data_IF_051384496973
#
_entry.id   IF_051384496973
#
_cell.length_a   1.000
_cell.length_b   1.000
_cell.length_c   1.000
_cell.angle_alpha   90.00
_cell.angle_beta   90.00
_cell.angle_gamma   90.00
#
_symmetry.space_group_name_H-M   'P 1'
#
loop_
_entity.id
_entity.type
_entity.pdbx_description
1 polymer ?
#
# COMPACT_ATOMS: atom_id res chain seq x y z
N UNK A 1 34.63 -35.70 69.03
CA UNK A 1 33.56 -34.66 68.70
C UNK A 1 34.33 -34.04 67.78
N UNK A 2 33.41 -34.71 66.21
CA UNK A 2 34.02 -34.17 65.38
C UNK A 2 32.57 -33.74 64.40
N UNK A 3 33.05 -31.96 64.63
CA UNK A 3 32.41 -30.95 63.65
C UNK A 3 32.34 -31.45 61.86
N UNK A 4 31.44 -31.70 61.57
CA UNK A 4 30.81 -32.15 60.29
C UNK A 4 30.71 -30.57 59.67
N UNK A 5 31.50 -29.85 58.93
CA UNK A 5 31.14 -28.60 58.41
C UNK A 5 30.48 -28.91 57.24
N UNK A 6 28.99 -28.58 56.60
CA UNK A 6 28.51 -28.37 55.81
C UNK A 6 28.56 -27.16 54.83
N UNK A 7 29.04 -27.77 53.64
CA UNK A 7 29.34 -26.63 52.35
C UNK A 7 28.44 -26.33 51.49
N UNK A 8 27.63 -25.14 52.07
CA UNK A 8 26.23 -24.74 51.08
C UNK A 8 27.08 -24.08 49.64
N UNK A 9 26.74 -24.93 48.57
CA UNK A 9 26.75 -24.32 47.65
C UNK A 9 25.90 -23.62 46.63
N UNK A 10 25.79 -21.69 46.49
CA UNK A 10 25.09 -21.71 46.43
C UNK A 10 25.04 -21.10 44.63
N UNK A 11 24.33 -21.69 43.82
CA UNK A 11 24.30 -22.29 42.24
C UNK A 11 23.47 -20.70 41.99
N UNK A 12 24.50 -19.79 41.18
CA UNK A 12 24.36 -18.55 40.33
C UNK A 12 23.43 -19.00 39.28
N UNK A 13 22.23 -18.98 38.89
CA UNK A 13 22.18 -18.69 37.65
C UNK A 13 21.72 -18.05 37.25
N UNK A 14 22.71 -17.47 35.97
CA UNK A 14 22.93 -16.01 35.72
C UNK A 14 21.88 -16.21 34.03
N UNK A 15 20.50 -15.59 34.31
CA UNK A 15 19.76 -15.44 33.08
C UNK A 15 20.20 -14.34 32.29
N UNK A 16 21.17 -14.91 31.49
CA UNK A 16 21.06 -14.17 30.84
C UNK A 16 20.20 -13.92 29.09
N UNK A 17 19.54 -12.53 30.02
CA UNK A 17 18.38 -12.23 29.08
C UNK A 17 19.27 -11.58 27.77
N UNK A 18 19.11 -12.15 26.36
CA UNK A 18 19.30 -11.49 25.05
C UNK A 18 18.75 -10.56 24.92
N UNK A 19 18.75 -9.30 25.24
CA UNK A 19 18.14 -8.48 24.44
C UNK A 19 18.53 -8.00 22.96
N UNK A 20 17.97 -8.84 22.13
CA UNK A 20 17.88 -8.28 20.86
C UNK A 20 17.93 -7.07 20.70
N UNK A 21 18.70 -6.33 20.48
CA UNK A 21 19.29 -4.83 20.13
C UNK A 21 18.45 -5.28 18.54
N UNK A 22 17.32 -4.35 18.11
CA UNK A 22 16.56 -4.18 17.32
C UNK A 22 17.79 -3.51 15.84
N UNK A 23 18.42 -4.08 15.03
CA UNK A 23 19.21 -2.72 14.88
C UNK A 23 18.11 -1.97 13.66
N UNK A 24 18.01 -0.83 13.57
CA UNK A 24 17.29 0.06 12.60
C UNK A 24 17.90 -0.45 11.33
N UNK A 25 16.46 -0.78 10.44
CA UNK A 25 16.99 -0.99 9.14
C UNK A 25 17.80 0.43 8.32
N UNK A 26 18.71 -0.14 7.77
CA UNK A 26 20.11 1.11 6.37
C UNK A 26 19.27 0.88 5.54
N UNK A 27 18.90 2.32 5.03
CA UNK A 27 18.65 2.14 3.49
C UNK A 27 19.68 3.27 3.08
N UNK A 28 20.12 3.05 1.42
CA UNK A 28 20.23 3.49 0.66
C UNK A 28 19.80 4.34 0.15
N UNK A 29 19.38 5.64 -0.59
CA UNK A 29 18.58 6.58 -0.84
C UNK A 29 19.23 6.53 -2.16
N UNK A 30 18.62 6.11 -3.36
CA UNK A 30 18.45 6.87 -4.83
C UNK A 30 17.97 7.59 -5.83
N UNK A 31 18.09 8.84 -6.19
CA UNK A 31 17.27 8.97 -7.03
C UNK A 31 17.26 8.56 -8.12
N UNK A 32 16.50 8.05 -8.80
CA UNK A 32 16.04 7.67 -10.10
C UNK A 32 15.92 8.40 -11.10
N UNK A 33 14.83 8.94 -10.96
CA UNK A 33 14.30 10.33 -12.15
C UNK A 33 13.71 11.49 -11.11
N UNK A 34 13.80 13.01 -11.86
CA UNK A 34 13.32 14.05 -11.14
C UNK A 34 11.56 14.32 -11.74
N UNK A 35 10.88 13.92 -12.73
CA UNK A 35 9.82 13.86 -12.99
C UNK A 35 8.64 13.49 -11.86
N UNK A 36 7.62 14.47 -11.64
CA UNK A 36 6.70 14.71 -10.79
C UNK A 36 5.59 13.64 -10.86
N UNK A 37 5.78 12.61 -11.29
CA UNK A 37 4.55 11.12 -11.23
C UNK A 37 4.49 10.84 -9.67
N UNK A 38 3.44 10.47 -9.08
CA UNK A 38 2.79 10.29 -7.97
C UNK A 38 2.52 8.82 -7.58
N UNK A 39 2.82 7.59 -9.12
CA UNK A 39 1.93 6.19 -9.23
C UNK A 39 4.02 6.15 -9.22
N UNK A 40 4.29 4.42 -8.93
CA UNK A 40 5.33 3.35 -9.52
C UNK A 40 4.82 2.45 -9.01
N UNK A 41 5.03 1.89 -9.99
CA UNK A 41 5.08 -0.26 -10.20
C UNK A 41 6.35 -0.50 -10.57
N UNK A 42 6.25 -2.33 -10.11
CA UNK A 42 7.55 -2.84 -10.05
C UNK A 42 6.84 -3.64 -10.69
N UNK A 43 7.83 -4.27 -12.03
CA UNK A 43 6.91 -5.45 -12.68
C UNK A 43 8.33 -5.76 -14.53
N UNK A 44 8.47 -7.13 -14.46
CA UNK A 44 9.63 -7.13 -15.56
C UNK A 44 8.99 -6.87 -16.73
N UNK A 45 9.48 -5.98 -17.31
CA UNK A 45 8.53 -5.27 -18.35
C UNK A 45 9.17 -5.86 -19.78
N UNK A 46 10.27 -6.36 -19.61
CA UNK A 46 11.12 -7.08 -20.72
C UNK A 46 11.36 -8.70 -21.38
N UNK A 47 10.62 -9.07 -19.89
CA UNK A 47 10.97 -10.45 -19.21
C UNK A 47 12.58 -10.96 -19.71
N UNK A 48 12.89 -10.10 -19.33
CA UNK A 48 14.76 -10.75 -19.00
C UNK A 48 14.94 -11.07 -17.66
N UNK A 49 13.91 -11.33 -16.69
CA UNK A 49 13.78 -11.44 -15.55
C UNK A 49 14.89 -11.10 -14.47
N UNK A 50 14.71 -9.34 -14.56
CA UNK A 50 15.13 -8.86 -13.22
C UNK A 50 13.80 -7.68 -13.15
N UNK A 51 13.79 -6.96 -12.26
CA UNK A 51 12.63 -5.88 -11.85
C UNK A 51 12.90 -4.62 -12.40
N UNK A 52 11.90 -4.26 -13.09
CA UNK A 52 11.80 -2.86 -13.78
C UNK A 52 10.99 -2.14 -13.38
N UNK A 53 11.21 -0.67 -12.90
CA UNK A 53 10.28 0.35 -12.27
C UNK A 53 9.77 1.09 -13.46
N UNK A 54 8.55 0.96 -13.47
CA UNK A 54 7.35 1.75 -14.27
C UNK A 54 6.64 2.93 -13.29
N UNK A 55 7.03 4.51 -14.03
CA UNK A 55 6.65 5.43 -13.54
C UNK A 55 6.12 6.33 -13.93
N UNK A 56 4.91 6.74 -14.33
CA UNK A 56 4.21 8.05 -15.33
C UNK A 56 4.45 7.54 -16.70
N UNK A 57 5.16 8.26 -17.41
CA UNK A 57 5.74 8.47 -19.19
C UNK A 57 6.38 7.32 -18.97
N UNK A 58 7.38 6.72 -18.23
CA UNK A 58 8.70 5.95 -18.58
C UNK A 58 8.69 4.75 -17.78
N UNK A 59 9.10 4.14 -18.05
CA UNK A 59 9.73 2.81 -17.26
C UNK A 59 11.44 2.53 -17.38
N UNK A 60 11.90 2.03 -16.19
CA UNK A 60 13.47 2.31 -16.39
C UNK A 60 13.66 0.74 -16.04
N UNK A 61 15.25 0.28 -16.91
CA UNK A 61 15.16 -1.27 -17.49
C UNK A 61 15.95 -1.44 -15.92
N UNK A 62 15.99 -2.55 -15.15
CA UNK A 62 16.41 -3.50 -14.04
C UNK A 62 18.08 -4.03 -14.43
N UNK A 63 19.07 -4.33 -13.47
CA UNK A 63 18.55 -3.96 -12.37
C UNK A 63 19.49 -2.74 -11.83
N UNK A 64 19.87 -1.68 -12.78
CA UNK A 64 20.36 -0.44 -12.61
C UNK A 64 19.61 0.84 -12.68
N UNK A 65 18.83 0.99 -13.59
CA UNK A 65 17.43 1.87 -13.56
C UNK A 65 18.24 2.95 -14.21
N UNK A 66 19.63 2.48 -15.07
CA UNK A 66 19.75 3.71 -15.61
C UNK A 66 19.00 4.31 -17.38
N UNK A 67 19.15 2.76 -17.71
CA UNK A 67 18.15 3.11 -18.95
C UNK A 67 16.40 3.38 -19.28
N UNK A 68 16.21 4.15 -19.62
CA UNK A 68 14.77 5.08 -19.36
C UNK A 68 14.18 4.29 -20.90
N UNK A 69 12.94 3.98 -20.32
CA UNK A 69 12.19 4.11 -21.95
C UNK A 69 10.99 4.90 -22.21
N UNK A 70 10.36 4.90 -23.35
CA UNK A 70 9.35 6.16 -23.35
C UNK A 70 7.83 4.83 -23.40
N UNK A 71 6.99 5.24 -22.25
CA UNK A 71 5.61 4.47 -22.46
C UNK A 71 4.74 5.23 -23.26
N UNK A 72 4.63 6.35 -23.00
CA UNK A 72 3.41 6.86 -24.30
C UNK A 72 3.28 8.46 -22.69
N UNK A 73 2.39 9.53 -23.58
CA UNK A 73 2.44 10.51 -22.90
C UNK A 73 0.99 10.49 -21.70
N UNK A 74 1.39 11.34 -20.81
CA UNK A 74 0.51 11.61 -19.86
C UNK A 74 -0.44 12.86 -19.86
N UNK A 75 -1.23 13.15 -19.66
CA UNK A 75 -1.90 14.80 -19.26
C UNK A 75 -1.99 15.30 -18.38
N UNK A 76 -1.62 16.38 -18.05
CA UNK A 76 -1.32 17.36 -16.56
C UNK A 76 -3.04 18.08 -16.44
N UNK A 77 -3.73 18.00 -15.46
CA UNK A 77 -4.92 18.19 -15.05
C UNK A 77 -4.89 18.89 -13.68
N UNK A 78 -5.39 19.41 -12.87
CA UNK A 78 -5.47 20.24 -11.51
C UNK A 78 -4.34 21.38 -11.98
N UNK A 79 -4.54 22.43 -13.30
CA UNK A 79 -3.68 23.67 -13.23
C UNK A 79 -2.13 23.32 -13.35
N UNK A 80 -2.53 21.76 -13.80
CA UNK A 80 -0.67 21.31 -14.18
C UNK A 80 -0.51 20.59 -12.89
N UNK A 81 -0.84 20.44 -11.91
CA UNK A 81 -0.26 19.72 -10.48
C UNK A 81 -0.42 18.23 -10.72
N UNK A 82 -0.73 17.56 -11.24
CA UNK A 82 -1.50 16.24 -11.32
C UNK A 82 -1.43 15.75 -12.91
N UNK A 83 -0.33 14.25 -12.70
CA UNK A 83 -1.04 13.29 -13.95
C UNK A 83 -1.65 12.18 -13.85
N UNK A 84 -2.44 11.98 -15.15
CA UNK A 84 -3.67 11.43 -15.26
C UNK A 84 -3.25 10.07 -15.06
N UNK A 85 -2.24 9.49 -13.75
CA UNK A 85 -1.99 8.38 -13.02
C UNK A 85 -1.45 8.32 -11.56
N UNK A 86 -2.86 7.65 -11.49
CA UNK A 86 -2.77 7.95 -9.56
C UNK A 86 -2.29 6.39 -8.86
N UNK A 87 -2.22 5.09 -10.17
CA UNK A 87 -1.91 3.79 -9.71
C UNK A 87 -0.77 3.24 -10.97
N UNK A 88 -0.05 2.26 -10.21
CA UNK A 88 0.73 1.43 -11.22
C UNK A 88 0.75 0.10 -10.67
N UNK A 89 -0.93 -0.53 -11.74
CA UNK A 89 -0.75 -2.38 -10.97
C UNK A 89 -0.43 -3.08 -11.71
N UNK A 90 0.54 -3.59 -11.47
CA UNK A 90 0.76 -4.70 -12.94
C UNK A 90 -0.06 -6.22 -13.04
N UNK A 91 -0.23 -6.32 -14.06
CA UNK A 91 -1.22 -6.78 -14.54
C UNK A 91 -1.12 -7.56 -16.12
N UNK A 92 -1.20 -8.81 -16.45
CA UNK A 92 -1.26 -9.24 -17.62
C UNK A 92 -2.61 -9.30 -17.95
N UNK A 93 -2.81 -8.04 -18.38
CA UNK A 93 -4.25 -8.17 -19.17
C UNK A 93 -4.90 -8.95 -20.38
N UNK A 94 -4.18 -9.18 -20.97
CA UNK A 94 -4.72 -9.65 -22.56
C UNK A 94 -4.02 -11.20 -22.05
N UNK A 95 -3.58 -11.55 -21.51
CA UNK A 95 -2.88 -12.72 -21.30
C UNK A 95 -2.02 -12.81 -22.49
N UNK A 96 -0.74 -12.16 -23.13
CA UNK A 96 -0.09 -12.65 -24.08
C UNK A 96 1.41 -12.83 -23.25
N UNK A 97 1.73 -12.67 -21.94
CA UNK A 97 2.69 -13.33 -21.27
C UNK A 97 3.53 -11.88 -21.01
N UNK A 98 3.58 -10.69 -21.41
CA UNK A 98 3.97 -9.62 -21.05
C UNK A 98 3.18 -8.71 -19.96
N UNK A 99 3.77 -8.02 -19.04
CA UNK A 99 3.21 -7.35 -18.05
C UNK A 99 2.45 -5.92 -18.15
N UNK A 100 1.66 -6.13 -18.38
CA UNK A 100 1.15 -4.61 -18.56
C UNK A 100 0.65 -4.04 -16.91
N UNK A 101 -0.04 -2.66 -16.82
CA UNK A 101 -0.49 -2.07 -15.78
C UNK A 101 -1.66 -1.31 -15.90
N UNK A 102 -2.26 -1.51 -14.91
CA UNK A 102 -3.75 -0.84 -14.76
C UNK A 102 -3.27 0.87 -13.65
N UNK A 103 -4.34 1.75 -14.22
CA UNK A 103 -4.54 2.94 -13.72
C UNK A 103 -5.44 3.39 -14.07
N UNK A 104 -5.76 4.63 -13.44
CA UNK A 104 -6.27 5.67 -13.52
C UNK A 104 -6.44 7.19 -12.55
N UNK A 105 -7.41 8.09 -13.23
CA UNK A 105 -7.23 9.78 -12.13
C UNK A 105 -8.49 9.99 -12.06
N UNK A 106 -8.38 11.21 -11.53
CA UNK A 106 -9.67 12.03 -10.67
C UNK A 106 -10.23 12.76 -11.80
N UNK A 107 -9.51 13.26 -12.76
CA UNK A 107 -9.67 14.23 -14.00
C UNK A 107 -10.59 13.50 -15.12
N UNK A 108 -9.94 12.55 -15.74
CA UNK A 108 -10.56 11.76 -16.91
C UNK A 108 -12.06 11.04 -16.12
N UNK A 109 -11.97 10.73 -15.02
CA UNK A 109 -12.55 9.99 -13.87
C UNK A 109 -12.94 8.54 -15.03
N UNK A 110 -11.95 8.03 -14.72
CA UNK A 110 -11.97 7.29 -15.37
C UNK A 110 -10.87 5.72 -15.23
N UNK A 111 -10.66 4.97 -15.08
CA UNK A 111 -9.91 3.16 -15.13
C UNK A 111 -9.42 2.95 -16.75
N UNK A 112 -7.93 2.72 -16.83
CA UNK A 112 -7.65 2.25 -17.86
C UNK A 112 -6.28 1.39 -17.64
N UNK A 113 -5.80 0.86 -18.69
CA UNK A 113 -4.71 -0.05 -18.95
C UNK A 113 -3.89 0.34 -20.01
N UNK A 114 -2.56 0.15 -19.76
CA UNK A 114 -1.62 0.22 -20.82
C UNK A 114 -1.20 -1.01 -21.59
N UNK A 115 -1.10 -1.30 -22.59
CA UNK A 115 -0.64 -2.75 -23.32
C UNK A 115 0.94 -2.70 -23.35
N UNK A 116 1.47 -3.47 -22.64
CA UNK A 116 3.22 -3.83 -23.08
C UNK A 116 3.03 -4.23 -24.65
N UNK A 117 3.80 -3.50 -25.21
CA UNK A 117 4.42 -4.06 -26.98
C UNK A 117 5.19 -5.82 -27.07
N UNK A 118 6.35 -5.28 -25.68
CA UNK A 118 7.10 -6.16 -25.72
C UNK A 118 8.14 -5.40 -26.79
N UNK A 119 8.39 -4.47 -27.03
CA UNK A 119 9.42 -3.59 -27.69
C UNK A 119 9.46 -2.24 -27.30
N UNK A 120 10.52 -1.48 -27.49
CA UNK A 120 10.43 -0.09 -27.66
C UNK A 120 9.73 0.58 -28.44
N UNK A 121 8.49 1.27 -27.51
CA UNK A 121 7.57 1.54 -28.52
C UNK A 121 6.64 2.22 -27.59
N UNK A 122 5.40 2.92 -28.01
CA UNK A 122 4.37 3.71 -27.12
C UNK A 122 3.46 2.31 -26.62
N UNK A 123 2.87 2.33 -25.32
CA UNK A 123 2.04 1.46 -24.96
C UNK A 123 1.01 2.16 -25.68
N UNK A 124 -0.02 0.73 -25.75
CA UNK A 124 -1.21 1.51 -26.20
C UNK A 124 -1.97 1.34 -24.89
N UNK A 125 -2.61 2.80 -24.84
CA UNK A 125 -4.18 3.09 -23.95
C UNK A 125 -5.51 1.85 -24.23
N UNK A 126 -6.13 1.14 -23.12
CA UNK A 126 -7.24 0.84 -23.33
C UNK A 126 -7.82 1.20 -21.96
N UNK A 127 -9.30 1.92 -22.55
CA UNK A 127 -10.20 2.41 -21.32
C UNK A 127 -10.86 1.06 -20.84
N UNK A 128 -10.90 0.82 -19.50
CA UNK A 128 -11.91 -0.31 -18.83
C UNK A 128 -13.14 0.59 -18.74
N UNK A 129 -13.45 1.88 -17.74
CA UNK A 129 -14.44 1.70 -17.41
C UNK A 129 -14.39 3.67 -17.21
N UNK A 130 -15.54 4.68 -17.43
CA UNK A 130 -16.09 5.52 -17.20
C UNK A 130 -16.54 5.76 -15.60
N UNK A 131 -15.71 5.67 -14.50
CA UNK A 131 -15.97 5.06 -13.06
C UNK A 131 -16.23 6.34 -12.25
N UNK A 132 -16.27 7.74 -12.32
CA UNK A 132 -16.18 8.67 -11.01
C UNK A 132 -14.86 8.99 -11.28
N UNK A 133 -14.66 10.66 -10.08
CA UNK A 133 -13.31 10.85 -9.42
C UNK A 133 -12.26 9.53 -9.24
N UNK A 134 -11.31 8.55 -9.40
CA UNK A 134 -10.64 8.00 -9.07
C UNK A 134 -9.45 8.78 -8.34
N UNK A 135 -9.84 8.35 -6.72
CA UNK A 135 -8.86 9.15 -5.91
C UNK A 135 -7.67 8.12 -5.85
N UNK A 136 -7.33 6.59 -5.93
CA UNK A 136 -6.30 5.52 -5.70
C UNK A 136 -7.15 4.61 -6.05
N UNK A 137 -6.24 3.60 -6.44
CA UNK A 137 -6.92 2.15 -7.10
C UNK A 137 -5.84 1.08 -5.78
N UNK A 138 -6.66 -0.05 -5.84
CA UNK A 138 -6.32 -1.09 -5.27
C UNK A 138 -6.30 -2.40 -5.99
N UNK A 139 -5.23 -3.19 -5.97
CA UNK A 139 -5.10 -4.67 -6.69
C UNK A 139 -5.42 -5.46 -5.52
N UNK A 140 -6.56 -6.38 -5.93
CA UNK A 140 -7.06 -6.83 -4.50
C UNK A 140 -7.42 -8.24 -5.50
N UNK A 141 -7.05 -9.33 -4.77
CA UNK A 141 -7.71 -10.85 -4.81
C UNK A 141 -8.89 -10.83 -4.13
N UNK A 142 -9.30 -10.58 -4.36
CA UNK A 142 -10.82 -10.72 -3.76
C UNK A 142 -11.50 -12.00 -4.07
N UNK A 143 -11.38 -13.07 -5.06
CA UNK A 143 -12.44 -14.01 -5.53
C UNK A 143 -11.22 -15.08 -4.96
N UNK A 144 -10.15 -15.09 -4.77
CA UNK A 144 -8.61 -16.05 -4.35
C UNK A 144 -8.52 -16.98 -5.46
N UNK A 145 -8.53 -16.25 -6.50
CA UNK A 145 -7.76 -17.10 -7.67
C UNK A 145 -6.53 -16.72 -8.41
N UNK A 146 -5.61 -15.67 -7.57
CA UNK A 146 -4.30 -15.50 -7.94
C UNK A 146 -4.01 -14.15 -8.62
N UNK A 147 -5.14 -13.78 -8.87
CA UNK A 147 -5.21 -12.67 -10.11
C UNK A 147 -6.00 -11.54 -9.05
N UNK A 148 -5.10 -10.22 -9.33
CA UNK A 148 -6.05 -8.98 -8.67
C UNK A 148 -7.02 -8.55 -9.39
N UNK A 149 -8.49 -8.14 -8.39
CA UNK A 149 -9.46 -7.70 -9.11
C UNK A 149 -9.00 -5.89 -8.76
N UNK A 150 -9.38 -5.06 -10.20
CA UNK A 150 -8.87 -3.82 -9.55
C UNK A 150 -10.35 -3.03 -8.94
N UNK A 151 -9.72 -2.74 -8.14
CA UNK A 151 -10.57 -1.73 -6.81
C UNK A 151 -10.45 -0.31 -6.46
N UNK A 152 -10.83 0.41 -7.14
CA UNK A 152 -10.99 2.30 -7.84
C UNK A 152 -11.58 2.89 -6.32
N UNK A 153 -11.24 3.68 -5.71
CA UNK A 153 -11.65 4.53 -4.68
C UNK A 153 -12.14 5.79 -5.33
N UNK A 154 -13.55 6.01 -5.83
CA UNK A 154 -14.36 6.52 -6.47
C UNK A 154 -14.83 7.84 -5.21
N UNK A 155 -14.72 8.18 -4.61
CA UNK A 155 -15.93 9.10 -3.22
C UNK A 155 -16.96 9.74 -3.75
N UNK A 156 -18.22 9.29 -3.67
CA UNK A 156 -19.45 9.73 -3.57
C UNK A 156 -20.06 8.92 -5.22
N UNK A 157 -19.40 8.49 -5.70
CA UNK A 157 -19.39 6.84 -6.27
C UNK A 157 -19.82 5.69 -6.21
N UNK A 158 -20.57 4.38 -6.32
CA UNK A 158 -20.80 3.51 -6.12
C UNK A 158 -19.70 2.68 -5.73
N UNK A 159 -19.34 1.56 -4.52
CA UNK A 159 -17.93 1.31 -4.54
C UNK A 159 -18.22 -0.41 -5.16
N UNK A 160 -17.35 -0.17 -6.17
CA UNK A 160 -17.56 -1.57 -7.14
C UNK A 160 -15.71 -1.55 -7.21
N UNK A 161 -15.60 -3.05 -7.89
CA UNK A 161 -14.37 -3.52 -8.44
C UNK A 161 -14.67 -3.82 -9.66
N UNK A 162 -13.55 -4.79 -10.28
CA UNK A 162 -13.12 -5.08 -12.03
C UNK A 162 -12.64 -6.28 -11.90
N UNK A 163 -13.38 -7.45 -12.50
CA UNK A 163 -12.46 -8.80 -12.48
C UNK A 163 -12.57 -9.11 -13.91
N UNK A 164 -10.90 -9.37 -14.29
CA UNK A 164 -10.61 -9.28 -15.35
C UNK A 164 -11.09 -11.08 -15.80
N UNK A 165 -11.70 -10.92 -17.24
CA UNK A 165 -12.08 -12.39 -17.99
C UNK A 165 -11.36 -13.01 -18.51
N UNK A 166 -11.86 -13.83 -18.33
CA UNK A 166 -10.72 -15.37 -18.75
C UNK A 166 -11.51 -15.95 -20.07
N UNK A 167 -10.99 -16.83 -20.91
CA UNK A 167 -11.49 -17.54 -22.09
C UNK A 167 -11.58 -18.80 -21.47
N UNK A 168 -12.37 -19.32 -22.21
CA UNK A 168 -12.60 -21.34 -21.54
C UNK A 168 -11.10 -21.92 -21.71
N UNK A 169 -9.91 -21.35 -21.89
CA UNK A 169 -8.67 -21.64 -21.11
C UNK A 169 -8.45 -20.91 -20.31
N UNK A 170 -8.83 -20.43 -19.47
CA UNK A 170 -8.32 -19.46 -18.43
C UNK A 170 -7.31 -18.71 -18.68
N UNK A 171 -7.17 -17.87 -20.09
CA UNK A 171 -6.69 -16.98 -20.24
C UNK A 171 -7.31 -15.53 -20.06
N UNK A 172 -6.44 -14.64 -19.83
CA UNK A 172 -7.27 -13.43 -19.70
C UNK A 172 -7.05 -12.95 -20.84
N UNK A 173 -8.86 -12.20 -21.27
CA UNK A 173 -9.55 -11.61 -22.49
C UNK A 173 -9.39 -10.16 -22.79
N UNK A 174 -8.42 -9.27 -21.67
CA UNK A 174 -8.76 -7.76 -22.19
C UNK A 174 -9.85 -7.48 -21.80
N UNK A 175 -10.80 -7.96 -20.95
CA UNK A 175 -12.47 -7.19 -21.21
C UNK A 175 -12.28 -7.39 -19.12
N UNK A 176 -12.83 -6.93 -18.49
CA UNK A 176 -13.59 -6.45 -17.28
C UNK A 176 -14.75 -6.52 -17.15
N UNK A 177 -15.31 -7.87 -16.19
CA UNK A 177 -16.57 -7.59 -15.51
C UNK A 177 -16.50 -6.51 -14.27
N UNK A 178 -17.52 -5.55 -14.50
CA UNK A 178 -17.84 -5.02 -13.49
C UNK A 178 -18.84 -5.52 -12.01
N UNK A 179 -18.19 -5.83 -10.95
CA UNK A 179 -19.20 -6.19 -9.86
C UNK A 179 -19.57 -4.67 -8.96
N UNK A 180 -21.27 -4.35 -8.20
CA UNK A 180 -21.13 -3.36 -7.43
C UNK A 180 -21.34 -3.73 -6.52
N UNK A 181 -20.82 -3.54 -5.34
CA UNK A 181 -20.74 -4.01 -3.97
C UNK A 181 -21.63 -2.83 -3.23
N UNK A 182 -21.87 -1.60 -3.21
CA UNK A 182 -22.45 -0.72 -2.62
C UNK A 182 -23.03 0.64 -3.51
N UNK A 183 -23.79 1.18 -2.71
CA UNK A 183 -24.52 2.69 -3.31
C UNK A 183 -23.70 3.61 -3.62
N UNK A 184 -22.56 3.98 -2.38
CA UNK A 184 -21.60 4.74 -2.57
C UNK A 184 -20.06 4.24 -1.47
N UNK A 185 -19.24 5.43 -1.62
CA UNK A 185 -18.07 5.15 -0.65
C UNK A 185 -17.59 6.86 -0.29
N UNK A 186 -16.69 6.80 0.37
CA UNK A 186 -16.05 8.06 0.75
C UNK A 186 -14.61 7.87 0.53
N UNK A 187 -13.93 8.77 0.57
CA UNK A 187 -12.59 8.94 0.56
C UNK A 187 -11.99 7.65 2.14
N UNK A 188 -10.99 7.23 1.55
CA UNK A 188 -10.87 5.89 2.18
C UNK A 188 -11.22 4.96 1.31
N UNK A 189 -10.42 3.38 1.72
CA UNK A 189 -10.86 1.87 1.25
C UNK A 189 -9.70 1.33 1.61
N UNK A 190 -10.23 0.33 2.02
CA UNK A 190 -9.64 -1.23 2.60
C UNK A 190 -10.16 -2.09 2.37
N UNK A 191 -9.32 -3.73 2.34
CA UNK A 191 -9.67 -4.76 1.87
C UNK A 191 -9.24 -6.37 2.71
N UNK A 192 -9.55 -6.53 3.78
CA UNK A 192 -9.03 -7.88 4.94
C UNK A 192 -10.23 -8.32 5.49
N UNK A 193 -10.16 -9.26 5.86
CA UNK A 193 -11.04 -9.83 6.63
C UNK A 193 -11.52 -9.77 8.54
N UNK A 194 -12.60 -8.31 8.46
CA UNK A 194 -12.32 -7.55 10.16
C UNK A 194 -13.32 -8.75 10.56
N UNK A 195 -14.08 -9.71 10.43
CA UNK A 195 -14.86 -10.62 11.10
C UNK A 195 -14.35 -11.63 11.69
N UNK A 196 -12.92 -12.39 10.94
CA UNK A 196 -12.65 -13.41 10.81
C UNK A 196 -12.78 -14.77 10.69
N UNK A 197 -14.07 -14.60 9.51
CA UNK A 197 -14.80 -15.83 8.58
C UNK A 197 -14.07 -16.11 7.48
N UNK A 198 -12.93 -15.58 7.29
CA UNK A 198 -11.82 -16.39 6.46
C UNK A 198 -11.86 -15.30 4.90
N UNK A 199 -13.14 -14.72 4.33
CA UNK A 199 -12.98 -13.57 3.21
C UNK A 199 -12.35 -12.92 3.39
N UNK A 200 -12.49 -11.81 2.14
CA UNK A 200 -12.03 -10.79 2.49
C UNK A 200 -13.10 -9.28 2.40
N UNK A 201 -13.15 -8.66 3.10
CA UNK A 201 -14.66 -7.37 3.06
C UNK A 201 -13.89 -6.39 2.81
N UNK A 202 -14.69 -5.13 2.67
CA UNK A 202 -13.80 -3.87 1.77
C UNK A 202 -14.68 -3.12 3.09
N UNK A 203 -13.91 -2.51 3.24
CA UNK A 203 -13.30 -1.44 4.77
C UNK A 203 -13.72 0.31 4.12
N UNK A 204 -14.38 0.69 4.52
CA UNK A 204 -15.35 2.32 3.91
C UNK A 204 -14.64 3.15 5.34
N UNK A 205 -15.25 4.55 5.00
CA UNK A 205 -14.65 5.59 6.23
C UNK A 205 -15.71 5.10 7.34
N UNK A 206 -16.88 4.86 7.22
CA UNK A 206 -17.95 4.75 7.97
C UNK A 206 -19.02 3.13 8.28
N UNK A 207 -17.64 2.37 8.07
CA UNK A 207 -18.25 0.88 8.16
C UNK A 207 -17.62 -0.08 7.06
N UNK A 208 -18.40 -1.04 7.11
CA UNK A 208 -17.62 -2.32 6.24
C UNK A 208 -18.76 -3.03 5.01
N UNK A 209 -18.32 -3.66 4.33
CA UNK A 209 -18.97 -4.32 3.42
C UNK A 209 -18.63 -6.03 3.48
N UNK A 210 -19.70 -6.59 3.98
CA UNK A 210 -19.16 -8.22 4.85
C UNK A 210 -19.45 -8.65 3.05
N UNK A 211 -18.45 -9.76 2.55
CA UNK A 211 -18.46 -10.34 1.65
C UNK A 211 -19.68 -11.23 1.54
N UNK A 212 -20.45 -11.85 0.36
CA UNK A 212 -21.13 -12.90 0.41
C UNK A 212 -20.00 -14.07 0.22
N UNK A 213 -20.45 -15.19 0.23
CA UNK A 213 -19.89 -16.50 -0.21
C UNK A 213 -19.37 -16.62 -1.72
N UNK A 214 -19.83 -15.70 -2.78
CA UNK A 214 -19.05 -15.83 -3.87
C UNK A 214 -19.66 -14.11 -4.10
N UNK A 215 -17.65 -13.97 -4.40
CA UNK A 215 -18.04 -12.28 -4.08
C UNK A 215 -18.13 -11.49 -5.59
N UNK A 216 -18.47 -12.74 -6.80
CA UNK A 216 -18.12 -12.11 -7.66
C UNK A 216 -20.10 -11.48 -8.07
N UNK A 217 -20.94 -12.30 -7.27
CA UNK A 217 -22.18 -12.57 -7.70
C UNK A 217 -23.23 -12.31 -6.64
N UNK A 218 -22.77 -12.41 -5.60
CA UNK A 218 -23.42 -12.21 -3.77
C UNK A 218 -23.39 -10.92 -4.06
N UNK A 219 -24.80 -11.22 -2.87
CA UNK A 219 -25.33 -9.44 -2.14
C UNK A 219 -23.95 -9.12 -0.83
N UNK A 220 -23.26 -7.96 -1.53
CA UNK A 220 -22.60 -7.45 0.23
C UNK A 220 -23.57 -6.74 0.76
N UNK A 221 -23.03 -7.37 2.12
CA UNK A 221 -23.76 -6.40 3.07
C UNK A 221 -22.82 -5.40 3.79
N UNK A 222 -24.02 -3.82 4.29
CA UNK A 222 -23.00 -2.65 4.89
C UNK A 222 -23.29 -3.25 6.14
N UNK A 223 -22.48 -2.74 7.03
CA UNK A 223 -22.11 -2.77 8.50
C UNK A 223 -21.96 -1.35 9.02
N UNK A 224 -22.87 -0.48 9.42
CA UNK A 224 -22.23 0.97 10.02
C UNK A 224 -21.65 0.54 11.13
N UNK A 225 -20.12 0.95 10.95
CA UNK A 225 -19.41 0.50 12.95
C UNK A 225 -18.68 1.60 13.23
N UNK A 226 -17.68 2.07 12.32
CA UNK A 226 -17.12 3.53 13.12
C UNK A 226 -17.23 4.66 12.25
N UNK A 227 -16.07 5.87 12.53
CA UNK A 227 -15.43 7.09 11.75
C UNK A 227 -14.66 7.28 11.43
N UNK A 228 -13.84 6.93 10.70
CA UNK A 228 -12.08 6.88 10.43
C UNK A 228 -11.64 8.24 9.52
N UNK A 229 -12.55 9.34 9.46
CA UNK A 229 -11.74 10.93 9.05
C UNK A 229 -11.98 10.63 7.48
N UNK A 230 -10.97 11.32 7.01
CA UNK A 230 -10.52 10.89 5.81
C UNK A 230 -9.09 10.53 5.56
N UNK A 231 -9.62 8.92 5.57
CA UNK A 231 -8.49 7.97 5.59
C UNK A 231 -7.91 7.49 4.67
N UNK A 232 -6.51 7.20 4.32
CA UNK A 232 -6.17 7.01 3.36
C UNK A 232 -6.53 5.91 2.21
N UNK A 233 -5.25 5.48 1.47
CA UNK A 233 -5.72 4.34 0.64
C UNK A 233 -4.67 3.38 0.56
N UNK A 234 -4.32 2.40 1.12
CA UNK A 234 -5.28 1.78 1.43
C UNK A 234 -5.28 1.70 3.08
N UNK A 235 -6.71 1.43 4.09
CA UNK A 235 -6.77 1.31 5.41
C UNK A 235 -6.49 -0.09 5.76
N UNK A 236 -5.49 -0.41 6.35
CA UNK A 236 -4.89 -1.99 6.22
C UNK A 236 -5.52 -2.55 7.49
N UNK A 237 -5.92 -3.65 7.23
CA UNK A 237 -7.25 -4.81 8.08
C UNK A 237 -5.43 -5.86 8.09
N UNK A 238 -5.28 -6.07 9.47
CA UNK A 238 -4.29 -6.83 10.08
C UNK A 238 -4.55 -7.41 11.51
N UNK A 239 -4.06 -8.10 12.19
CA UNK A 239 -3.71 -8.62 13.40
C UNK A 239 -2.94 -8.14 14.24
N UNK A 240 -2.29 -6.60 14.76
CA UNK A 240 -1.78 -5.98 14.72
C UNK A 240 -0.81 -6.36 15.84
N UNK A 241 -1.78 -6.73 17.32
CA UNK A 241 -1.42 -7.20 18.96
C UNK A 241 -1.14 -8.84 18.86
N UNK A 242 -1.84 -9.67 17.74
CA UNK A 242 -1.45 -11.39 17.74
C UNK A 242 -2.74 -11.85 18.73
N UNK A 243 -4.20 -10.68 18.89
CA UNK A 243 -4.38 -11.32 19.67
C UNK A 243 -6.45 -12.38 19.30
N UNK A 244 -5.55 -12.78 17.66
CA UNK A 244 -6.23 -13.22 17.11
C UNK A 244 -7.71 -12.64 16.41
N UNK A 245 -7.65 -11.66 16.36
CA UNK A 245 -8.87 -10.41 15.50
C UNK A 245 -7.76 -9.54 15.07
N UNK A 246 -8.36 -9.21 14.00
CA UNK A 246 -8.06 -8.22 12.54
C UNK A 246 -7.97 -6.89 13.29
N UNK A 247 -7.66 -5.82 13.05
CA UNK A 247 -7.35 -4.07 13.44
C UNK A 247 -7.54 -3.88 12.26
N UNK A 248 -7.46 -2.43 12.28
CA UNK A 248 -7.50 -1.38 11.51
C UNK A 248 -6.45 -0.34 11.68
N UNK A 249 -5.21 -0.29 10.60
CA UNK A 249 -4.39 1.24 10.31
C UNK A 249 -4.68 2.15 9.63
N UNK A 250 -5.18 3.25 9.97
CA UNK A 250 -5.52 3.88 9.01
C UNK A 250 -4.81 5.26 9.11
N UNK A 251 -4.51 6.29 8.06
CA UNK A 251 -3.51 6.79 8.08
C UNK A 251 -4.61 8.26 6.96
N UNK A 252 -4.48 9.58 7.93
CA UNK A 252 -5.22 10.37 7.77
C UNK A 252 -4.83 11.40 6.21
N UNK A 253 -5.22 10.73 5.22
CA UNK A 253 -4.63 11.43 3.64
C UNK A 253 -4.34 13.11 3.50
N UNK A 254 -5.87 13.93 4.00
CA UNK A 254 -5.67 15.11 4.09
C UNK A 254 -5.66 15.66 5.21
N UNK A 255 -5.15 15.04 6.40
CA UNK A 255 -5.25 15.77 7.73
C UNK A 255 -3.64 15.18 8.83
N UNK A 256 -3.68 15.58 9.63
CA UNK A 256 -2.83 14.71 10.74
C UNK A 256 -3.38 13.79 11.08
N UNK A 257 -2.75 12.62 11.05
CA UNK A 257 -2.75 11.53 12.11
C UNK A 257 -2.36 10.19 11.46
N UNK A 258 -1.84 9.26 12.19
CA UNK A 258 -2.08 7.81 12.04
C UNK A 258 -2.16 7.54 12.97
N UNK A 259 -3.07 6.34 12.89
CA UNK A 259 -4.33 5.91 13.83
C UNK A 259 -4.49 4.00 13.69
N UNK A 260 -3.98 3.78 15.00
CA UNK A 260 -4.65 2.06 15.23
C UNK A 260 -5.94 1.63 15.94
N UNK A 261 -6.98 1.48 15.28
CA UNK A 261 -8.22 1.18 15.43
C UNK A 261 -8.24 -0.72 16.18
N UNK A 262 -8.20 -0.80 17.18
CA UNK A 262 -7.75 -2.01 17.90
C UNK A 262 -8.94 -2.51 17.98
N UNK A 263 -9.24 -3.70 17.64
CA UNK A 263 -10.85 -4.40 17.75
C UNK A 263 -10.69 -5.16 18.91
N UNK A 264 -11.76 -4.99 19.65
CA UNK A 264 -12.13 -5.95 21.05
C UNK A 264 -13.43 -6.43 20.71
N UNK A 265 -14.05 -6.79 22.22
CA UNK A 265 -15.27 -7.88 22.15
C UNK A 265 -15.61 -7.77 23.51
N UNK A 266 -16.92 -6.93 24.02
CA UNK A 266 -17.52 -6.79 25.15
C UNK A 266 -17.90 -8.01 25.57
N UNK A 267 -18.05 -8.40 27.65
CA UNK A 267 -18.70 -9.45 27.66
C UNK A 267 -19.78 -10.27 26.89
N UNK A 268 -20.95 -9.25 25.96
CA UNK A 268 -22.35 -9.85 25.40
C UNK A 268 -21.34 -10.26 24.17
N UNK A 269 -20.16 -10.18 24.05
CA UNK A 269 -19.58 -10.46 22.64
C UNK A 269 -19.95 -9.75 21.33
N UNK A 270 -20.32 -8.14 22.10
CA UNK A 270 -20.20 -7.22 20.73
C UNK A 270 -19.24 -6.69 20.56
N UNK A 271 -18.40 -6.45 19.28
CA UNK A 271 -17.49 -5.46 18.91
C UNK A 271 -17.33 -4.58 18.78
N UNK A 272 -16.35 -3.66 19.54
CA UNK A 272 -16.19 -2.33 19.45
C UNK A 272 -14.60 -1.50 19.25
N UNK A 273 -14.28 -0.41 19.08
CA UNK A 273 -13.00 -0.42 18.47
C UNK A 273 -12.41 0.98 19.30
N UNK A 274 -11.04 0.78 20.15
CA UNK A 274 -10.03 1.64 20.39
C UNK A 274 -9.39 2.20 19.93
N UNK A 275 -9.23 3.18 19.82
CA UNK A 275 -8.77 4.30 18.84
C UNK A 275 -6.92 4.06 19.55
N UNK A 276 -6.14 3.98 19.23
CA UNK A 276 -4.73 4.17 19.65
C UNK A 276 -4.28 5.58 18.68
N UNK A 277 -3.22 6.59 18.82
CA UNK A 277 -2.50 7.45 18.12
C UNK A 277 -1.24 6.93 17.60
N UNK A 278 -0.43 7.01 16.80
CA UNK A 278 0.42 6.30 16.13
C UNK A 278 1.03 7.50 15.81
N UNK A 279 0.96 8.14 15.03
CA UNK A 279 1.60 9.29 14.96
C UNK A 279 0.76 10.37 14.59
N UNK A 280 0.66 11.05 15.88
CA UNK A 280 -0.46 12.46 15.60
C UNK A 280 0.30 13.66 14.91
N UNK A 281 1.21 13.50 14.95
CA UNK A 281 2.05 14.87 14.59
C UNK A 281 2.29 15.21 13.28
N UNK A 282 2.38 14.16 12.28
CA UNK A 282 2.64 14.60 10.46
C UNK A 282 0.91 14.29 10.34
N UNK A 283 1.07 14.85 8.58
CA UNK A 283 -0.21 14.70 8.08
C UNK A 283 0.30 13.89 6.55
N UNK A 284 -0.92 14.06 6.43
CA UNK A 284 -1.48 13.56 4.41
C UNK A 284 -0.32 12.31 4.45
N UNK A 285 -0.89 11.30 5.51
CA UNK A 285 -0.75 9.67 5.26
C UNK A 285 -1.46 9.05 4.47
N UNK A 286 -0.97 9.56 2.92
CA UNK A 286 -2.49 9.05 1.58
C UNK A 286 -2.49 7.56 1.59
N UNK A 287 -1.22 7.17 1.04
CA UNK A 287 -0.99 5.45 0.77
C UNK A 287 0.04 4.86 2.10
N UNK A 288 -0.16 3.53 1.88
CA UNK A 288 0.12 3.03 3.16
C UNK A 288 0.81 1.52 3.01
N UNK A 289 1.61 0.63 2.82
CA UNK A 289 1.95 -0.77 2.70
C UNK A 289 2.23 -1.25 4.81
N UNK A 290 2.17 -2.67 4.42
CA UNK A 290 2.52 -3.63 5.80
C UNK A 290 2.78 -5.15 5.40
N UNK A 291 4.31 -4.74 5.32
CA UNK A 291 5.22 -5.49 4.55
C UNK A 291 6.28 -6.25 5.49
N UNK A 292 6.76 -7.13 6.05
CA UNK A 292 7.96 -7.46 6.80
C UNK A 292 9.42 -6.82 6.01
N UNK A 293 10.14 -5.48 6.30
CA UNK A 293 10.74 -5.01 6.00
C UNK A 293 12.51 -4.96 6.84
N UNK A 294 12.20 -5.44 7.64
CA UNK A 294 13.64 -6.03 8.63
C UNK A 294 13.89 -7.65 8.45
N UNK A 295 13.38 -8.13 7.65
CA UNK A 295 13.06 -9.66 8.15
C UNK A 295 13.20 -10.26 9.28
N UNK A 296 12.05 -9.69 9.91
CA UNK A 296 12.19 -10.37 11.26
C UNK A 296 11.43 -11.47 11.35
N UNK A 297 10.14 -11.53 10.22
CA UNK A 297 8.62 -12.43 10.41
C UNK A 297 7.56 -12.12 10.64
N UNK A 298 7.93 -10.62 11.02
CA UNK A 298 6.83 -9.25 11.14
C UNK A 298 6.54 -8.35 10.50
N UNK A 299 5.48 -7.91 9.73
CA UNK A 299 5.12 -6.94 8.95
C UNK A 299 5.01 -5.48 9.83
N UNK A 300 6.16 -4.63 9.21
CA UNK A 300 5.63 -3.09 9.75
C UNK A 300 4.95 -2.32 8.84
N UNK A 301 4.63 -1.31 9.50
CA UNK A 301 3.40 -0.05 8.91
C UNK A 301 4.46 0.57 7.86
N UNK A 302 4.35 0.53 6.65
CA UNK A 302 5.44 1.73 5.65
C UNK A 302 4.20 2.34 5.52
N UNK A 303 4.70 4.09 5.80
CA UNK A 303 3.86 5.01 5.06
C UNK A 303 4.79 5.98 4.88
N UNK A 304 4.46 7.32 4.66
CA UNK A 304 4.76 8.92 4.77
C UNK A 304 3.83 9.86 4.35
N UNK A 305 4.33 11.12 4.51
CA UNK A 305 3.67 12.51 3.79
C UNK A 305 3.95 12.48 2.48
N UNK A 306 2.68 12.80 1.61
CA UNK A 306 2.62 12.80 0.73
C UNK A 306 2.09 14.09 0.42
N UNK A 307 3.64 14.83 -0.62
CA UNK A 307 4.04 15.70 -1.00
C UNK A 307 3.17 16.97 -1.94
N UNK A 308 3.17 18.18 -1.38
CA UNK A 308 2.29 19.02 -2.36
C UNK A 308 0.65 18.55 -2.35
N UNK A 309 0.14 17.41 -1.93
CA UNK A 309 -1.23 17.59 -2.25
C UNK A 309 -2.27 18.89 -2.12
N UNK A 310 -3.46 18.54 -2.61
CA UNK A 310 -3.96 20.12 -2.99
C UNK A 310 -3.46 21.23 -3.09
N UNK A 311 -2.47 21.04 -3.75
CA UNK A 311 -1.29 22.20 -4.29
C UNK A 311 -1.01 23.12 -2.78
N UNK A 312 -1.03 22.31 -1.73
CA UNK A 312 -0.20 22.87 -0.50
C UNK A 312 -1.54 23.09 0.41
N UNK A 313 -2.54 23.23 0.28
CA UNK A 313 -3.77 23.44 0.92
C UNK A 313 -4.24 22.47 2.37
N UNK A 314 -3.81 21.51 2.05
CA UNK A 314 -4.15 20.72 3.49
C UNK A 314 -3.55 21.16 4.43
N UNK A 315 -3.91 20.59 5.84
CA UNK A 315 -3.11 20.61 7.30
C UNK A 315 -2.15 20.11 7.14
N UNK A 316 -0.86 20.61 7.58
CA UNK A 316 0.60 20.28 7.71
C UNK A 316 1.17 20.28 6.50
N UNK A 317 0.32 20.90 5.02
CA UNK A 317 0.83 20.70 3.95
C UNK A 317 2.51 21.20 3.93
N UNK A 318 2.76 22.43 4.84
CA UNK A 318 4.20 22.97 4.70
C UNK A 318 5.39 22.18 5.45
N UNK A 319 4.86 21.29 6.22
CA UNK A 319 5.89 20.78 7.62
C UNK A 319 6.55 20.06 6.97
N UNK A 320 7.80 19.69 7.02
CA UNK A 320 8.66 18.35 6.68
C UNK A 320 8.47 17.30 6.37
N UNK A 321 8.73 16.99 4.82
CA UNK A 321 8.48 15.43 4.32
C UNK A 321 9.29 14.72 5.31
N UNK A 322 8.43 13.09 5.25
CA UNK A 322 9.10 11.75 5.61
C UNK A 322 8.68 11.39 4.82
N UNK A 323 9.33 9.88 4.90
CA UNK A 323 8.83 8.36 4.83
C UNK A 323 9.13 7.50 6.03
N UNK A 324 8.67 6.48 6.64
CA UNK A 324 8.88 6.25 8.10
C UNK A 324 8.35 4.87 7.94
N UNK A 325 9.60 3.67 8.76
CA UNK A 325 8.33 2.84 9.29
C UNK A 325 8.17 2.58 10.62
N UNK A 326 6.76 1.85 10.86
CA UNK A 326 6.64 1.85 12.30
C UNK A 326 6.65 0.27 12.52
N UNK A 327 7.29 -0.01 13.51
CA UNK A 327 7.15 -1.77 14.19
C UNK A 327 6.27 -1.61 15.50
N UNK A 328 5.64 -2.55 15.86
CA UNK A 328 4.80 -3.16 16.96
C UNK A 328 6.01 -3.88 17.85
N UNK A 329 6.23 -3.05 19.33
CA UNK A 329 6.94 -3.34 20.17
C UNK A 329 6.42 -4.76 21.18
N UNK A 330 4.97 -4.97 20.98
CA UNK A 330 4.50 -5.30 21.74
C UNK A 330 3.10 -4.81 22.63
N UNK A 331 3.64 -3.22 22.52
CA UNK A 331 3.28 -2.33 23.43
C UNK A 331 2.58 -1.17 22.83
N UNK A 332 3.36 -0.76 21.95
CA UNK A 332 3.29 0.43 20.96
C UNK A 332 3.82 0.13 19.43
N UNK A 333 3.54 1.30 18.75
CA UNK A 333 4.08 1.40 17.33
C UNK A 333 5.70 2.33 17.61
N UNK A 334 6.68 2.05 17.40
CA UNK A 334 7.74 2.79 17.56
C UNK A 334 8.28 3.17 16.12
N UNK A 335 8.55 4.42 15.79
CA UNK A 335 8.82 5.21 14.47
C UNK A 335 10.31 5.25 14.31
N UNK A 336 10.37 4.40 13.46
CA UNK A 336 11.51 4.78 12.78
C UNK A 336 12.12 5.61 11.59
N UNK A 337 12.85 6.84 11.06
CA UNK A 337 12.66 7.53 10.39
C UNK A 337 13.50 6.92 9.03
N UNK A 338 13.29 6.83 7.80
CA UNK A 338 13.95 6.14 6.33
C UNK A 338 14.39 7.37 5.51
N UNK A 339 13.82 8.58 5.86
CA UNK A 339 13.77 10.11 5.07
C UNK A 339 13.37 10.84 5.56
N UNK A 340 13.78 12.03 6.18
CA UNK A 340 12.89 13.38 6.13
C UNK A 340 13.82 14.38 6.38
N UNK A 341 12.85 15.76 5.90
CA UNK A 341 13.85 16.94 5.81
C UNK A 341 13.36 17.71 4.91
N UNK A 342 13.67 19.10 4.54
CA UNK A 342 12.97 19.84 3.55
C UNK A 342 12.47 19.33 2.00
N UNK A 343 11.86 19.63 1.40
CA UNK A 343 12.19 19.67 -0.42
C UNK A 343 13.43 19.24 -1.23
N UNK A 344 13.92 18.29 -1.52
CA UNK A 344 14.95 17.93 -2.27
C UNK A 344 16.28 17.08 -1.30
N UNK A 345 15.46 17.16 0.32
CA UNK A 345 16.59 16.45 1.66
C UNK A 345 15.75 15.15 2.15
N UNK A 346 14.07 15.60 2.35
CA UNK A 346 13.33 15.00 2.92
C UNK A 346 12.67 14.16 1.35
N UNK A 347 12.17 12.91 1.69
CA UNK A 347 11.54 12.12 0.66
C UNK A 347 10.36 11.45 1.36
N UNK A 348 8.87 11.55 0.87
CA UNK A 348 7.77 11.25 1.05
C UNK A 348 7.15 10.52 0.60
N UNK A 349 5.72 9.64 0.42
CA UNK A 349 5.14 9.08 -0.25
C UNK A 349 4.59 9.86 -1.49
N UNK A 350 3.90 9.46 -2.41
CA UNK A 350 3.01 9.87 -3.86
C UNK A 350 1.77 9.25 -3.44
N UNK A 351 0.75 8.94 -4.37
CA UNK A 351 -0.73 8.42 -4.64
C UNK A 351 -0.06 6.88 -4.21
N UNK A 352 0.43 6.45 -4.91
CA UNK A 352 0.83 4.84 -4.85
C UNK A 352 2.55 4.98 -4.85
N UNK A 353 3.03 3.63 -3.97
CA UNK A 353 4.46 3.32 -3.77
C UNK A 353 4.24 1.74 -4.04
N UNK A 354 5.86 1.40 -4.08
CA UNK A 354 5.81 -0.08 -4.23
C UNK A 354 7.06 -0.90 -3.47
N UNK A 355 6.84 -1.79 -2.69
CA UNK A 355 7.82 -2.09 -1.55
C UNK A 355 7.82 -4.26 -2.88
N UNK A 356 9.39 -3.84 -3.15
CA UNK A 356 9.64 -5.35 -3.49
C UNK A 356 11.45 -5.47 -3.60
N UNK A 357 11.79 -6.67 -3.59
CA UNK A 357 13.11 -7.38 -4.15
C UNK A 357 13.48 -7.09 -5.14
N UNK A 358 14.55 -5.87 -5.52
CA UNK A 358 14.59 -5.59 -6.83
C UNK A 358 16.11 -6.24 -6.88
N UNK A 359 17.04 -6.69 -6.31
CA UNK A 359 18.19 -7.27 -6.55
C UNK A 359 18.07 -8.64 -6.25
N UNK A 360 16.99 -9.32 -6.23
CA UNK A 360 16.76 -10.82 -5.39
C UNK A 360 17.75 -11.31 -4.14
N UNK A 361 17.79 -9.55 -3.78
CA UNK A 361 18.91 -9.80 -2.29
C UNK A 361 18.12 -10.89 -1.08
N UNK A 362 16.74 -11.18 -1.14
CA UNK A 362 15.72 -11.48 0.19
C UNK A 362 15.30 -10.13 0.89
N UNK A 363 15.49 -9.14 0.98
CA UNK A 363 15.42 -7.96 1.57
C UNK A 363 14.50 -6.83 0.49
N UNK A 364 13.34 -6.49 0.99
CA UNK A 364 12.61 -5.65 0.45
C UNK A 364 13.16 -3.95 0.55
N UNK A 365 13.23 -3.99 -1.03
CA UNK A 365 13.37 -1.95 -1.37
C UNK A 365 11.93 -1.34 -0.98
N UNK A 366 12.06 -0.03 -0.92
CA UNK A 366 11.12 0.90 -0.87
C UNK A 366 10.76 1.69 -1.97
N UNK A 367 10.19 2.05 -2.88
CA UNK A 367 10.26 2.50 -4.51
C UNK A 367 9.09 3.64 -4.10
N UNK A 368 9.28 4.70 -4.16
CA UNK A 368 8.24 5.96 -4.02
C UNK A 368 8.90 6.78 -5.22
N UNK A 369 7.54 6.97 -6.09
CA UNK A 369 7.04 8.24 -6.88
C UNK A 369 6.40 9.58 -6.11
N UNK A 370 6.61 10.83 -6.47
CA UNK A 370 5.79 12.02 -5.88
C UNK A 370 6.65 13.25 -6.59
N UNK A 371 5.89 14.16 -6.10
CA UNK A 371 6.36 15.84 -6.94
C UNK A 371 7.65 16.17 -6.88
N UNK A 372 8.27 15.41 -5.95
CA UNK A 372 10.02 15.70 -5.82
C UNK A 372 10.40 14.93 -6.58
N UNK A 373 9.98 13.73 -7.52
CA UNK A 373 10.89 12.85 -8.07
C UNK A 373 10.83 11.05 -7.40
N UNK A 374 11.02 10.49 -8.51
CA UNK A 374 11.24 8.74 -8.09
C UNK A 374 12.54 8.80 -7.70
N UNK A 375 12.41 7.77 -5.95
CA UNK A 375 13.31 7.48 -5.64
C UNK A 375 13.20 5.85 -5.31
N UNK A 376 14.34 5.27 -5.04
CA UNK A 376 14.25 3.91 -4.37
C UNK A 376 15.27 4.08 -3.06
N UNK A 377 14.69 3.55 -2.15
CA UNK A 377 14.91 2.88 -0.91
C UNK A 377 15.72 1.47 -0.59
N UNK A 378 17.33 1.31 -1.43
CA UNK A 378 17.40 -0.20 -1.52
C UNK A 378 18.19 -0.59 0.11
N UNK A 379 17.21 -1.78 0.64
CA UNK A 379 17.75 -2.21 1.66
C UNK A 379 18.74 -2.33 2.04
N UNK A 380 19.42 -2.21 3.07
CA UNK A 380 20.82 -2.22 2.70
C UNK A 380 21.13 -3.85 3.76
N UNK A 381 22.22 -4.20 3.93
CA UNK A 381 22.18 -5.11 5.37
C UNK A 381 22.95 -4.58 6.57
N UNK A 382 22.12 -5.07 7.77
CA UNK A 382 23.02 -4.41 8.89
C UNK A 382 24.15 -4.39 8.99
#
# INVERSE_FOLDING_TARGET
>A
MNKKIQTYLILYTVLLTSSHAFSQVQFKKQMIAAESFESVGVLDVNNDGHSDIVSGTFWYEGPDFIKRHFIGHLNRSGDGQYWDDFATIPLDVNGDGKMDYVTGDWFSKSIWWRENPGNDGEWKLHVIDTTGNVECIMGVDIDKDGIPEIVPNTPNNPLKFYHLERDGQNKPTGNFTKVVVGPAQEHGLGFGDINGDGSGDFIVSDGWYESPKDALKGKWIFHKEFQLGTAGVPIIVADVNKDGKNDLLVGQAHNYGLDWYEQKTDQAGKRHWIKHAIDPFNSQYHTMEWADIDNDGQNELITGKRYRAHNGNDPGSNDLIGLYYFKWNGESFVKNVISYGPPGIGKGTGLFFSIADLHDSGRKDIIVAGKDGLYVFFNQAP
#
